data_IF_205439248800
#
_entry.id   IF_205439248800
#
_cell.length_a   1.000
_cell.length_b   1.000
_cell.length_c   1.000
_cell.angle_alpha   90.00
_cell.angle_beta   90.00
_cell.angle_gamma   90.00
#
_symmetry.space_group_name_H-M   'P 1'
#
loop_
_entity.id
_entity.type
_entity.pdbx_description
1 polymer ?
#
# COMPACT_ATOMS: atom_id res chain seq x y z
N UNK A 1 7.87 -7.37 7.43
CA UNK A 1 6.84 -7.50 8.97
C UNK A 1 6.30 -8.22 9.40
N UNK A 2 6.06 -8.56 10.23
CA UNK A 2 5.09 -9.79 10.60
C UNK A 2 3.73 -9.74 10.46
N UNK A 3 3.16 -10.57 10.15
CA UNK A 3 1.33 -11.20 9.57
C UNK A 3 1.16 -12.06 10.44
N UNK A 4 0.08 -11.96 11.18
CA UNK A 4 -0.24 -13.27 11.79
C UNK A 4 -1.48 -14.17 11.19
N UNK A 5 -1.35 -15.07 11.40
CA UNK A 5 -2.99 -16.34 11.41
C UNK A 5 -2.59 -16.90 12.59
N UNK A 6 -3.96 -16.88 13.13
CA UNK A 6 -4.39 -17.25 14.18
C UNK A 6 -3.02 -17.12 15.30
N UNK A 7 -2.35 -18.11 16.02
CA UNK A 7 -1.26 -17.86 16.87
C UNK A 7 -0.05 -17.89 15.92
N UNK A 8 0.33 -17.97 14.69
CA UNK A 8 1.50 -17.75 14.15
C UNK A 8 1.96 -16.77 13.41
N UNK A 9 2.90 -16.48 13.39
CA UNK A 9 3.53 -14.83 12.85
C UNK A 9 4.24 -15.49 11.65
N UNK A 10 3.71 -14.65 10.47
CA UNK A 10 4.90 -14.88 9.39
C UNK A 10 5.42 -13.81 8.92
N UNK A 11 6.69 -13.61 8.71
CA UNK A 11 7.77 -12.36 8.17
C UNK A 11 7.45 -12.66 6.84
N UNK A 12 6.90 -11.98 6.32
CA UNK A 12 6.43 -11.20 4.58
C UNK A 12 6.60 -9.57 4.73
N UNK A 13 7.03 -9.69 3.28
CA UNK A 13 7.03 -8.30 3.02
C UNK A 13 5.62 -8.10 2.40
N UNK A 14 5.12 -6.91 3.12
CA UNK A 14 3.66 -6.01 2.44
C UNK A 14 3.54 -5.43 1.28
N UNK A 15 3.01 -5.37 0.48
CA UNK A 15 2.64 -4.63 -0.73
C UNK A 15 1.38 -4.08 -0.99
N UNK A 16 1.26 -2.64 -0.97
CA UNK A 16 -0.41 -1.98 -1.81
C UNK A 16 0.02 -2.08 -3.14
N UNK A 17 -1.17 -2.63 -3.89
CA UNK A 17 -1.28 -2.67 -5.59
C UNK A 17 -2.88 -1.54 -5.52
N UNK A 18 -2.50 -0.94 -6.73
CA UNK A 18 -3.90 -0.02 -6.80
C UNK A 18 -4.49 -1.13 -7.54
N UNK A 19 -5.92 -0.75 -7.64
CA UNK A 19 -7.01 -1.22 -8.25
C UNK A 19 -6.89 -1.26 -9.55
N UNK A 20 -7.00 -2.33 -10.29
CA UNK A 20 -6.56 -2.78 -11.70
C UNK A 20 -6.59 -4.74 -12.10
N UNK A 21 -6.35 -4.54 -13.49
CA UNK A 21 -6.29 -5.98 -13.71
C UNK A 21 -5.04 -6.72 -13.58
N UNK A 22 -5.01 -7.64 -14.11
CA UNK A 22 -3.63 -8.58 -13.51
C UNK A 22 -2.38 -8.57 -14.26
N UNK A 23 -2.30 -7.80 -15.67
CA UNK A 23 -1.43 -7.21 -16.33
C UNK A 23 -0.79 -5.81 -16.06
N UNK A 24 -1.75 -4.87 -14.54
CA UNK A 24 -1.55 -3.89 -14.09
C UNK A 24 -0.19 -3.75 -13.39
N UNK A 25 0.74 -2.77 -13.16
CA UNK A 25 2.51 -2.57 -12.54
C UNK A 25 2.22 -2.85 -11.52
N UNK A 26 3.03 -4.00 -11.04
CA UNK A 26 3.27 -3.97 -9.59
C UNK A 26 2.41 -4.94 -9.43
N UNK A 27 0.93 -5.73 -9.85
CA UNK A 27 0.36 -6.64 -9.61
C UNK A 27 1.16 -7.99 -9.77
N UNK A 28 0.82 -9.23 -8.86
CA UNK A 28 1.31 -10.53 -9.06
C UNK A 28 0.97 -11.08 -10.59
N UNK A 29 2.18 -11.13 -11.63
CA UNK A 29 1.92 -11.27 -12.62
C UNK A 29 0.58 -12.48 -13.11
N UNK A 30 0.91 -13.52 -12.38
CA UNK A 30 0.09 -14.82 -12.36
C UNK A 30 -0.46 -15.46 -10.60
N UNK A 31 -1.09 -15.89 -10.86
CA UNK A 31 -1.86 -16.71 -9.59
C UNK A 31 -1.93 -18.12 -9.57
N UNK A 32 -1.71 -18.77 -9.12
CA UNK A 32 -1.33 -20.31 -9.26
C UNK A 32 -2.69 -20.52 -7.95
N UNK A 33 -3.73 -20.10 -7.94
CA UNK A 33 -5.22 -20.52 -6.82
C UNK A 33 -5.71 -19.35 -7.08
N UNK A 34 -6.98 -19.34 -6.89
CA UNK A 34 -7.98 -18.39 -6.09
C UNK A 34 -8.01 -17.14 -7.30
N UNK A 35 -8.74 -16.18 -6.82
CA UNK A 35 -8.91 -14.81 -7.63
C UNK A 35 -7.91 -13.50 -7.61
N UNK A 36 -7.74 -12.45 -8.42
CA UNK A 36 -6.99 -11.43 -7.92
C UNK A 36 -7.97 -10.57 -7.18
N UNK A 37 -7.26 -9.32 -6.20
CA UNK A 37 -7.83 -8.41 -5.65
C UNK A 37 -9.02 -8.08 -6.34
N UNK A 38 -10.01 -7.83 -5.79
CA UNK A 38 -11.40 -7.31 -6.50
C UNK A 38 -12.24 -5.69 -5.52
N UNK A 39 -11.67 -6.00 -4.59
CA UNK A 39 -12.53 -5.10 -3.50
C UNK A 39 -11.80 -4.31 -3.07
N UNK A 40 -11.58 -3.03 -2.73
CA UNK A 40 -11.00 -1.85 -1.80
C UNK A 40 -10.09 -2.20 -0.85
N UNK A 41 -10.51 -3.17 0.03
CA UNK A 41 -9.94 -3.38 1.13
C UNK A 41 -10.11 -5.07 1.82
N UNK A 42 -9.43 -5.31 2.61
CA UNK A 42 -9.66 -6.72 3.59
C UNK A 42 -9.24 -7.84 2.53
N UNK A 43 -8.84 -7.79 1.29
CA UNK A 43 -8.25 -8.93 0.49
C UNK A 43 -7.19 -8.99 0.16
N UNK A 44 -6.35 -10.16 0.26
CA UNK A 44 -5.29 -10.23 0.21
C UNK A 44 -4.41 -11.43 -0.89
N UNK A 45 -3.51 -11.12 -1.46
CA UNK A 45 -2.89 -12.46 -2.48
C UNK A 45 -1.75 -12.52 -2.26
N UNK A 46 -1.32 -13.95 -1.61
CA UNK A 46 -0.07 -14.34 -1.02
C UNK A 46 0.76 -15.29 -1.75
N UNK A 47 1.78 -15.08 -2.12
CA UNK A 47 3.22 -15.89 -2.16
C UNK A 47 3.23 -17.10 -0.75
N UNK A 48 2.84 -18.51 -2.52
CA UNK A 48 2.64 -19.76 -1.03
C UNK A 48 3.85 -19.79 -0.13
N UNK A 49 4.87 -19.39 -0.13
CA UNK A 49 6.73 -19.62 0.26
C UNK A 49 5.71 -18.98 1.88
N UNK A 50 4.77 -18.47 2.19
CA UNK A 50 4.19 -18.01 3.37
C UNK A 50 3.31 -18.77 4.12
N UNK A 51 2.82 -19.82 3.24
CA UNK A 51 2.32 -20.81 4.09
C UNK A 51 1.15 -20.76 4.17
N UNK A 52 0.29 -19.63 3.48
CA UNK A 52 -0.58 -19.54 3.59
C UNK A 52 -1.86 -20.35 2.86
N UNK A 53 -3.11 -20.43 2.90
CA UNK A 53 -3.79 -21.03 1.89
C UNK A 53 -5.15 -20.19 1.33
N UNK A 54 -6.07 -20.51 0.54
CA UNK A 54 -7.15 -19.77 0.31
C UNK A 54 -8.02 -19.45 0.98
N UNK A 55 -8.94 -18.73 1.20
CA UNK A 55 -9.56 -18.23 2.48
C UNK A 55 -9.11 -18.57 3.58
N UNK A 56 -7.60 -18.30 4.34
CA UNK A 56 -6.94 -17.70 5.46
C UNK A 56 -7.24 -16.62 6.01
N UNK A 57 -7.46 -16.28 7.20
CA UNK A 57 -7.63 -14.98 7.53
C UNK A 57 -6.59 -14.35 8.46
N UNK A 58 -5.68 -13.53 7.52
CA UNK A 58 -4.53 -13.29 8.10
C UNK A 58 -4.44 -11.64 8.40
N UNK A 59 -3.79 -10.91 10.06
CA UNK A 59 -3.93 -10.29 10.45
C UNK A 59 -2.43 -9.02 10.13
N UNK A 60 -3.05 -7.97 9.80
CA UNK A 60 -1.42 -6.91 9.03
C UNK A 60 -2.33 -5.97 9.98
N UNK A 61 -0.85 -5.87 10.86
CA UNK A 61 -1.24 -4.51 11.99
C UNK A 61 -2.63 -4.73 12.78
N UNK A 62 -3.29 -3.63 12.83
CA UNK A 62 -4.72 -4.04 12.73
C UNK A 62 -5.58 -4.49 12.40
N UNK A 63 -5.93 -4.58 10.63
CA UNK A 63 -6.82 -5.37 10.02
C UNK A 63 -6.86 -6.89 9.43
N UNK A 64 -7.84 -7.22 9.73
CA UNK A 64 -8.14 -8.72 8.96
C UNK A 64 -8.14 -8.65 7.77
N UNK A 65 -7.52 -9.70 7.02
CA UNK A 65 -7.22 -10.06 5.41
C UNK A 65 -8.11 -10.95 5.04
N UNK A 66 -8.65 -11.72 3.80
CA UNK A 66 -9.08 -13.14 3.36
C UNK A 66 -7.70 -13.08 2.78
N UNK A 67 -7.30 -14.20 2.39
CA UNK A 67 -6.43 -14.58 1.43
C UNK A 67 -7.41 -15.07 0.30
N UNK A 68 -7.68 -14.36 -1.08
CA UNK A 68 -8.69 -14.62 -1.99
C UNK A 68 -7.73 -15.14 -3.09
N UNK A 69 -6.65 -15.36 -3.31
CA UNK A 69 -5.71 -15.76 -4.25
C UNK A 69 -3.95 -16.05 -3.59
N UNK A 70 -3.65 -16.95 -4.60
CA UNK A 70 -1.89 -17.26 -4.06
C UNK A 70 -1.18 -16.99 -5.35
N UNK A 71 -0.03 -16.32 -5.29
CA UNK A 71 0.90 -16.37 -6.43
C UNK A 71 1.95 -17.36 -6.25
N UNK A 72 3.00 -17.17 -6.54
CA UNK A 72 4.12 -17.96 -6.49
C UNK A 72 5.77 -17.20 -7.12
N UNK A 73 6.85 -17.08 -6.45
CA UNK A 73 8.34 -16.28 -6.93
C UNK A 73 8.24 -15.01 -6.68
N UNK A 74 6.93 -14.36 -6.11
CA UNK A 74 6.99 -13.07 -5.51
C UNK A 74 7.49 -12.89 -3.76
N UNK A 75 9.00 -13.07 -3.96
CA UNK A 75 10.01 -13.02 -2.74
C UNK A 75 10.40 -11.30 -2.86
N UNK A 76 11.00 -10.43 -1.76
CA UNK A 76 11.78 -9.59 -1.18
C UNK A 76 13.10 -9.95 -1.94
N UNK A 77 14.01 -9.25 -1.69
CA UNK A 77 15.55 -9.43 -1.78
C UNK A 77 16.16 -10.24 -1.02
N UNK A 78 15.50 -9.86 0.07
CA UNK A 78 15.77 -10.77 1.33
C UNK A 78 15.42 -12.22 1.61
N UNK A 79 14.63 -12.31 0.26
CA UNK A 79 13.74 -14.10 0.53
C UNK A 79 12.29 -13.90 1.21
N UNK A 80 11.68 -12.93 1.92
CA UNK A 80 10.53 -12.96 2.50
C UNK A 80 9.66 -12.94 1.63
N UNK A 81 8.68 -13.30 1.89
CA UNK A 81 7.17 -13.95 0.70
C UNK A 81 6.68 -12.08 0.78
N UNK A 82 6.18 -12.03 -0.48
CA UNK A 82 5.06 -11.29 -0.65
C UNK A 82 3.81 -11.00 -0.07
N UNK A 83 2.92 -10.24 -0.06
CA UNK A 83 1.79 -10.31 0.74
C UNK A 83 1.21 -9.15 -0.15
N UNK A 84 0.08 -8.99 -1.11
CA UNK A 84 -0.25 -7.95 -1.96
C UNK A 84 -1.83 -7.44 -1.31
N UNK A 85 -1.97 -6.55 -0.67
CA UNK A 85 -3.24 -5.91 -0.15
C UNK A 85 -3.65 -4.66 -0.87
N UNK A 86 -4.69 -4.36 -1.01
CA UNK A 86 -5.43 -2.65 -2.01
C UNK A 86 -3.78 -1.83 -1.02
N UNK A 87 -3.92 -0.83 -2.08
CA UNK A 87 -2.80 0.48 -1.73
C UNK A 87 -3.11 1.36 -0.71
N UNK A 88 -4.78 1.32 -0.30
CA UNK A 88 -5.35 2.18 0.84
C UNK A 88 -4.65 1.40 2.68
N UNK A 89 -4.68 0.09 2.08
CA UNK A 89 -4.60 -0.99 3.52
C UNK A 89 -2.94 -0.66 3.80
N UNK A 90 -2.42 -0.97 2.58
CA UNK A 90 -0.52 -0.51 2.87
C UNK A 90 -0.68 0.80 3.42
N UNK A 91 -0.94 1.84 2.63
CA UNK A 91 -0.66 2.65 3.33
C UNK A 91 -1.19 3.10 4.96
N UNK A 92 -2.49 2.79 5.00
CA UNK A 92 -2.74 2.45 6.55
C UNK A 92 -2.38 1.72 7.26
N UNK A 93 -1.17 0.17 6.83
CA UNK A 93 -0.47 -0.29 7.73
C UNK A 93 0.82 0.24 7.76
N UNK A 94 1.14 0.54 6.85
CA UNK A 94 2.71 1.59 7.20
C UNK A 94 2.86 2.82 7.79
N UNK A 95 1.73 3.59 7.77
CA UNK A 95 1.92 4.89 8.45
C UNK A 95 0.74 4.98 9.77
N UNK A 96 0.51 3.72 10.77
CA UNK A 96 -0.80 3.47 10.82
C UNK A 96 0.19 4.32 12.19
N UNK A 97 -0.61 5.63 12.52
CA UNK A 97 -0.79 6.43 13.70
C UNK A 97 -1.60 6.00 14.72
N UNK A 98 -0.01 6.26 16.08
CA UNK A 98 -0.85 5.99 17.47
C UNK A 98 -2.22 6.52 17.72
N UNK A 99 -2.95 5.35 18.07
CA UNK A 99 -4.59 5.53 18.64
C UNK A 99 -4.66 6.80 19.53
N UNK A 100 -3.91 7.09 20.80
CA UNK A 100 -3.66 8.08 21.90
C UNK A 100 -3.23 9.29 21.29
N UNK A 101 -2.22 9.16 20.15
CA UNK A 101 -1.46 10.42 19.22
C UNK A 101 -2.91 11.31 18.57
N UNK A 102 -3.87 10.16 17.73
CA UNK A 102 -5.08 10.70 16.71
C UNK A 102 -5.72 11.46 18.04
N UNK A 103 -6.40 10.73 19.06
CA UNK A 103 -7.26 11.04 20.14
C UNK A 103 -7.02 12.78 20.44
N UNK A 104 -5.56 12.56 21.15
CA UNK A 104 -4.91 13.79 20.95
C UNK A 104 -4.71 14.76 20.41
N UNK A 105 -4.70 14.45 19.34
CA UNK A 105 -4.60 15.48 18.18
C UNK A 105 -6.16 15.64 17.48
N UNK A 106 -6.91 15.53 17.65
CA UNK A 106 -8.38 15.67 17.14
C UNK A 106 -9.16 16.73 18.68
N UNK A 107 -8.86 16.20 19.79
CA UNK A 107 -9.14 17.19 21.01
C UNK A 107 -8.39 18.25 20.96
N UNK A 108 -7.04 18.43 20.52
CA UNK A 108 -6.76 19.54 20.57
C UNK A 108 -6.80 20.93 19.19
N UNK A 109 -7.34 20.20 18.15
CA UNK A 109 -8.34 20.56 16.84
C UNK A 109 -9.33 21.35 17.29
N UNK A 110 -10.43 20.85 18.39
CA UNK A 110 -11.14 21.02 18.35
C UNK A 110 -11.25 22.34 19.45
N UNK A 111 -10.14 21.91 20.40
CA UNK A 111 -10.28 23.09 21.72
C UNK A 111 -9.91 24.38 21.04
N UNK A 112 -9.33 24.08 19.82
CA UNK A 112 -8.26 25.35 19.05
C UNK A 112 -9.44 26.19 18.38
N UNK A 113 -9.93 27.72 18.76
CA UNK A 113 -10.72 28.32 18.23
C UNK A 113 -10.53 29.30 16.84
N UNK A 114 -9.23 28.65 16.24
CA UNK A 114 -8.69 28.59 15.14
C UNK A 114 -9.82 27.89 14.20
N UNK A 115 -10.11 26.86 14.56
CA UNK A 115 -10.40 25.30 13.94
C UNK A 115 -11.78 25.18 13.97
N UNK A 116 -12.26 25.27 15.66
CA UNK A 116 -13.45 25.08 15.70
C UNK A 116 -14.37 26.38 15.73
N UNK A 117 -14.68 27.19 14.81
CA UNK A 117 -15.84 28.16 15.06
C UNK A 117 -16.99 27.92 14.35
N UNK A 118 -17.53 28.73 15.62
CA UNK A 118 -19.17 28.59 14.84
C UNK A 118 -19.67 29.37 13.93
N UNK A 119 -18.98 30.39 13.48
CA UNK A 119 -19.08 30.95 12.27
C UNK A 119 -18.80 30.85 10.59
N UNK A 120 -18.40 29.38 10.66
CA UNK A 120 -17.69 28.65 9.87
C UNK A 120 -18.31 27.30 10.05
N UNK A 121 -19.09 26.65 9.79
CA UNK A 121 -19.39 25.40 9.60
C UNK A 121 -18.72 24.18 9.13
N UNK A 122 -18.33 23.37 9.27
CA UNK A 122 -17.26 22.41 8.57
C UNK A 122 -15.90 22.38 8.29
N UNK A 123 -15.59 23.26 9.15
CA UNK A 123 -14.11 23.70 8.97
C UNK A 123 -13.49 22.68 10.13
N UNK A 124 -13.92 22.74 11.26
CA UNK A 124 -13.27 21.23 12.19
C UNK A 124 -13.43 20.63 11.28
N UNK A 125 -14.74 19.65 10.79
CA UNK A 125 -14.39 18.07 9.44
C UNK A 125 -13.74 18.46 8.76
N UNK A 126 -13.04 19.35 7.94
CA UNK A 126 -12.63 19.49 7.29
C UNK A 126 -11.05 19.61 7.91
N UNK A 127 -10.33 20.36 8.61
CA UNK A 127 -9.31 20.42 8.82
C UNK A 127 -8.60 18.77 9.92
N UNK A 128 -9.99 18.10 10.22
CA UNK A 128 -9.19 16.88 10.93
C UNK A 128 -9.58 15.80 9.93
N UNK A 129 -10.06 16.05 8.52
CA UNK A 129 -9.96 15.21 6.98
C UNK A 129 -8.86 15.53 6.50
N UNK A 130 -8.01 16.49 5.95
CA UNK A 130 -6.30 16.55 5.94
C UNK A 130 -5.18 16.20 6.74
N UNK A 131 -5.52 16.21 7.83
CA UNK A 131 -4.78 15.57 9.08
C UNK A 131 -4.86 14.10 8.78
N UNK A 132 -5.92 13.63 8.38
CA UNK A 132 -5.96 11.51 8.47
C UNK A 132 -5.53 11.55 6.96
N UNK A 133 -5.90 12.63 5.33
CA UNK A 133 -5.29 12.10 4.23
C UNK A 133 -3.94 11.61 4.12
N UNK A 134 -3.85 10.25 3.71
CA UNK A 134 -2.41 10.03 3.35
C UNK A 134 -2.32 9.77 1.90
N UNK A 135 -1.33 10.86 1.59
CA UNK A 135 -0.89 10.73 -0.35
C UNK A 135 0.26 10.32 -0.17
N UNK A 136 1.00 9.72 0.64
CA UNK A 136 2.24 9.28 0.59
C UNK A 136 2.43 7.68 -0.06
N UNK A 137 3.24 7.23 -1.19
CA UNK A 137 3.42 5.89 -1.64
C UNK A 137 5.34 5.80 -1.56
N UNK A 138 5.79 4.63 -1.47
CA UNK A 138 7.35 4.39 -1.39
C UNK A 138 7.91 4.62 -2.46
N UNK A 139 6.90 3.75 -3.68
CA UNK A 139 7.40 4.13 -5.41
C UNK A 139 5.81 3.94 -6.25
N UNK A 140 6.27 4.47 -7.62
CA UNK A 140 4.81 4.09 -8.73
C UNK A 140 5.80 3.85 -9.33
N UNK A 141 5.33 2.49 -9.85
CA UNK A 141 5.84 2.11 -11.47
C UNK A 141 5.19 2.11 -12.56
N UNK A 142 5.78 2.43 -13.54
CA UNK A 142 5.25 3.06 -15.01
C UNK A 142 5.37 1.83 -15.89
N UNK A 143 4.34 1.92 -16.74
CA UNK A 143 4.44 1.11 -17.82
C UNK A 143 4.55 2.11 -19.24
N UNK A 144 6.07 1.94 -20.10
CA UNK A 144 5.60 2.96 -21.30
C UNK A 144 4.89 2.36 -22.35
N UNK A 145 4.31 3.29 -23.10
CA UNK A 145 3.90 2.71 -24.58
C UNK A 145 4.88 2.58 -25.44
N UNK A 146 4.86 1.10 -26.31
CA UNK A 146 5.41 1.17 -27.42
C UNK A 146 5.90 2.25 -28.28
N UNK A 147 7.54 2.65 -28.42
CA UNK A 147 7.93 3.23 -29.22
C UNK A 147 8.66 4.50 -28.67
N UNK A 148 8.28 4.41 -27.04
CA UNK A 148 8.88 5.89 -26.29
C UNK A 148 9.93 4.77 -25.72
N UNK A 149 11.62 6.00 -25.08
CA UNK A 149 12.79 5.52 -24.69
C UNK A 149 12.73 5.73 -23.13
N UNK A 150 12.76 4.71 -22.87
CA UNK A 150 12.80 5.21 -21.05
C UNK A 150 13.61 6.16 -20.47
N UNK A 151 14.54 6.51 -21.14
CA UNK A 151 15.50 8.00 -20.87
C UNK A 151 14.30 9.35 -21.06
N UNK A 152 14.03 9.46 -22.58
CA UNK A 152 13.26 10.44 -22.62
C UNK A 152 12.33 10.78 -21.80
N UNK A 153 11.45 9.67 -21.13
CA UNK A 153 10.74 9.80 -20.29
C UNK A 153 10.83 10.32 -18.95
N UNK A 154 12.33 9.49 -18.13
CA UNK A 154 12.14 9.73 -17.04
C UNK A 154 12.70 11.66 -16.86
N UNK A 155 14.24 11.45 -17.36
CA UNK A 155 14.67 12.98 -17.59
C UNK A 155 13.74 14.16 -17.31
N UNK A 156 12.29 14.36 -17.39
CA UNK A 156 11.35 15.08 -17.44
C UNK A 156 10.94 15.29 -15.74
N UNK A 157 10.66 13.68 -15.72
CA UNK A 157 10.28 13.54 -14.01
C UNK A 157 11.47 14.09 -13.08
N UNK A 158 12.37 13.27 -13.10
CA UNK A 158 14.00 13.68 -12.66
C UNK A 158 13.80 15.06 -12.33
N UNK A 159 13.69 16.12 -13.91
CA UNK A 159 13.88 17.25 -13.54
C UNK A 159 13.28 17.90 -12.86
N UNK A 160 12.16 17.53 -12.66
CA UNK A 160 10.76 18.60 -12.28
C UNK A 160 9.86 18.10 -11.00
N UNK A 161 9.76 16.81 -11.17
CA UNK A 161 9.14 16.37 -10.09
C UNK A 161 9.57 15.70 -8.68
N UNK A 162 10.96 16.33 -8.34
CA UNK A 162 11.98 15.94 -7.73
C UNK A 162 11.70 14.52 -6.94
N UNK A 163 11.74 13.51 -8.06
CA UNK A 163 11.35 11.96 -7.92
C UNK A 163 12.99 11.53 -8.74
N UNK A 164 13.25 10.30 -8.81
CA UNK A 164 14.53 9.36 -8.40
C UNK A 164 13.29 8.17 -9.64
N UNK A 165 14.30 8.45 -10.53
CA UNK A 165 13.68 7.48 -11.67
C UNK A 165 14.72 6.32 -12.14
N UNK A 166 13.99 5.11 -11.61
CA UNK A 166 14.68 4.34 -11.91
C UNK A 166 14.37 3.53 -13.55
N UNK A 167 15.25 3.06 -14.76
CA UNK A 167 14.71 2.37 -15.89
C UNK A 167 15.12 0.93 -15.72
N UNK A 168 14.34 -0.18 -16.39
CA UNK A 168 14.46 -1.57 -16.15
C UNK A 168 16.17 -1.65 -15.88
N UNK A 169 16.92 -1.01 -16.73
CA UNK A 169 18.20 -1.74 -16.45
C UNK A 169 18.69 -1.29 -15.09
N UNK A 170 18.67 0.18 -14.28
CA UNK A 170 18.70 0.26 -13.03
C UNK A 170 18.45 -0.15 -12.14
N UNK A 171 17.09 -0.84 -12.11
CA UNK A 171 16.33 -1.27 -11.43
C UNK A 171 17.08 -3.12 -11.14
N UNK A 172 17.57 -3.38 -11.98
CA UNK A 172 18.43 -5.19 -11.66
C UNK A 172 20.22 -4.57 -10.78
N UNK A 173 20.21 -3.20 -10.87
CA UNK A 173 21.49 -2.90 -10.04
C UNK A 173 20.90 -2.92 -8.27
N UNK A 174 19.58 -2.61 -8.13
CA UNK A 174 19.16 -2.37 -6.33
C UNK A 174 19.27 -3.74 -5.75
#
# INVERSE_FOLDING_TARGET
MQVRQGDRDVRAMVTGIVGGTANSPGWPPQLVAGRQITRGHYEAVADVAAGFKLGDHIQIRRNRFTVVGLTRRMVSSSGDPMIFIPLKDAQEAQFLKDNDAILAQRRRSSENPAFNRPGVPGLLDAVLDSQTSNNYVNAILVQLKPGYLAQEVAAPIERWKRLEVYDRVAMEEI
#
